data_IF_607594483303
#
_entry.id   IF_607594483303
#
_cell.length_a   1.000
_cell.length_b   1.000
_cell.length_c   1.000
_cell.angle_alpha   90.00
_cell.angle_beta   90.00
_cell.angle_gamma   90.00
#
_symmetry.space_group_name_H-M   'P 1'
#
loop_
_entity.id
_entity.type
_entity.pdbx_description
1 polymer ?
#
# COMPACT_ATOMS: atom_id res chain seq x y z
N UNK A 1 -4.95 30.86 -1.69
CA UNK A 1 -3.92 30.30 -0.36
C UNK A 1 -3.87 28.71 -0.99
N UNK A 2 -2.80 28.77 -0.77
CA UNK A 2 -2.61 27.18 -1.47
C UNK A 2 -3.45 25.95 -0.08
N UNK A 3 -3.58 24.99 -0.83
CA UNK A 3 -4.42 24.06 -0.08
C UNK A 3 -3.25 22.76 -0.10
N UNK A 4 -4.42 22.43 1.35
CA UNK A 4 -2.93 21.58 1.93
C UNK A 4 -2.96 20.11 1.31
N UNK A 5 -1.80 19.16 1.14
CA UNK A 5 -1.37 18.15 0.20
C UNK A 5 -1.64 17.46 1.38
N UNK A 6 -1.91 16.10 0.78
CA UNK A 6 -1.84 14.79 1.50
C UNK A 6 -0.48 14.37 1.79
N UNK A 7 -0.63 14.45 3.43
CA UNK A 7 0.94 13.85 4.09
C UNK A 7 0.66 12.44 3.68
N UNK A 8 2.27 11.68 3.07
CA UNK A 8 2.26 10.54 2.64
C UNK A 8 3.55 10.20 3.23
N UNK A 9 3.56 8.70 3.97
CA UNK A 9 4.98 8.06 4.47
C UNK A 9 6.61 8.17 3.39
N UNK A 10 6.16 8.12 1.73
CA UNK A 10 7.12 7.85 0.87
C UNK A 10 7.15 6.13 1.16
N UNK A 11 7.30 5.38 1.75
CA UNK A 11 7.57 4.19 2.20
C UNK A 11 7.71 3.25 1.25
N UNK A 12 8.07 3.27 -0.51
CA UNK A 12 8.28 2.06 -1.55
C UNK A 12 9.15 1.55 -1.10
N UNK A 13 9.58 0.05 -1.24
CA UNK A 13 10.17 -0.94 -1.07
C UNK A 13 10.03 -1.33 -2.64
N UNK A 14 11.59 -2.36 -3.41
CA UNK A 14 11.53 -2.81 -4.36
C UNK A 14 10.51 -3.80 -4.49
N UNK A 15 9.99 -4.28 -5.99
CA UNK A 15 8.82 -5.22 -6.29
C UNK A 15 9.72 -6.13 -6.31
N UNK A 16 11.15 -6.65 -6.44
CA UNK A 16 11.59 -7.87 -6.64
C UNK A 16 12.56 -7.88 -5.82
N UNK A 17 12.79 -9.58 -5.04
CA UNK A 17 14.09 -9.89 -4.52
C UNK A 17 15.04 -11.11 -5.30
N UNK A 18 16.32 -10.69 -4.86
CA UNK A 18 17.38 -11.65 -5.89
C UNK A 18 16.89 -13.15 -4.86
N UNK A 19 16.70 -14.27 -5.87
CA UNK A 19 16.69 -15.98 -5.56
C UNK A 19 17.37 -16.56 -6.10
N UNK A 20 18.29 -17.37 -5.18
CA UNK A 20 18.77 -18.79 -5.62
C UNK A 20 18.05 -19.90 -6.51
N UNK A 21 17.62 -20.27 -7.58
CA UNK A 21 16.78 -20.81 -8.06
C UNK A 21 17.65 -22.28 -8.77
N UNK A 22 16.89 -23.48 -8.79
CA UNK A 22 17.55 -24.59 -9.64
C UNK A 22 16.81 -25.14 -10.87
N UNK A 23 17.65 -24.98 -11.99
CA UNK A 23 16.89 -24.97 -13.32
C UNK A 23 16.71 -26.69 -13.35
N UNK A 24 16.58 -27.18 -14.93
CA UNK A 24 15.94 -28.05 -15.10
C UNK A 24 16.66 -29.24 -15.09
N UNK A 25 18.28 -28.64 -15.16
CA UNK A 25 19.23 -29.48 -15.16
C UNK A 25 20.21 -29.37 -13.76
N UNK A 26 19.47 -29.53 -12.64
CA UNK A 26 20.13 -29.09 -11.33
C UNK A 26 21.12 -28.11 -11.19
N UNK A 27 21.49 -27.37 -12.13
CA UNK A 27 22.29 -25.89 -11.92
C UNK A 27 21.55 -25.06 -10.75
N UNK A 28 22.58 -24.02 -10.34
CA UNK A 28 21.99 -23.01 -9.53
C UNK A 28 22.25 -21.53 -10.61
N UNK A 29 21.20 -20.96 -10.47
CA UNK A 29 21.07 -19.91 -10.77
C UNK A 29 20.23 -18.72 -10.11
N UNK A 30 21.02 -17.53 -9.97
CA UNK A 30 20.16 -16.25 -9.28
C UNK A 30 19.75 -15.45 -10.29
N UNK A 31 18.31 -14.94 -9.52
CA UNK A 31 17.29 -14.64 -10.62
C UNK A 31 16.36 -13.52 -9.54
N UNK A 32 15.62 -12.86 -10.06
CA UNK A 32 15.00 -11.68 -9.18
C UNK A 32 13.50 -12.23 -9.31
N UNK A 33 12.49 -12.52 -8.52
CA UNK A 33 11.25 -12.55 -8.19
C UNK A 33 10.12 -11.76 -7.33
N UNK A 34 9.20 -11.51 -8.17
CA UNK A 34 8.45 -10.56 -7.27
C UNK A 34 8.02 -11.00 -5.82
N UNK A 35 8.65 -9.96 -5.16
CA UNK A 35 8.43 -9.98 -3.82
C UNK A 35 6.89 -9.18 -3.38
N UNK A 36 5.83 -10.05 -3.19
CA UNK A 36 4.44 -9.39 -2.92
C UNK A 36 4.34 -9.78 -1.26
N UNK A 37 3.71 -8.90 -0.75
CA UNK A 37 3.82 -8.23 0.89
C UNK A 37 2.56 -8.21 1.35
N UNK A 38 1.81 -8.17 2.27
CA UNK A 38 0.42 -8.16 2.82
C UNK A 38 0.95 -6.81 2.91
N UNK A 39 -0.55 -6.02 2.87
CA UNK A 39 -0.77 -4.35 3.48
C UNK A 39 -1.94 -4.39 3.84
N UNK A 40 -2.50 -4.68 5.26
CA UNK A 40 -3.56 -4.15 5.80
C UNK A 40 -3.98 -2.74 5.76
N UNK A 41 -4.96 -2.46 5.49
CA UNK A 41 -5.88 -1.10 5.62
C UNK A 41 -6.55 -0.87 6.35
N UNK A 42 -6.24 0.25 7.30
CA UNK A 42 -7.09 0.58 8.32
C UNK A 42 -7.23 2.34 8.23
N UNK A 43 -8.73 2.40 8.19
CA UNK A 43 -9.14 4.12 8.10
C UNK A 43 -10.11 4.07 9.51
N UNK A 44 -9.17 5.29 9.57
CA UNK A 44 -10.09 5.90 10.89
C UNK A 44 -9.58 4.70 12.33
N UNK A 45 -8.78 4.08 11.88
CA UNK A 45 -8.59 2.98 13.10
C UNK A 45 -9.33 1.61 12.95
N UNK A 46 -10.45 1.17 12.06
CA UNK A 46 -10.81 0.18 11.70
C UNK A 46 -10.09 -0.19 10.36
N UNK A 47 -10.05 -1.69 10.65
CA UNK A 47 -9.67 -2.72 9.88
C UNK A 47 -10.63 -2.83 8.63
N UNK A 48 -9.96 -3.06 7.48
CA UNK A 48 -11.03 -2.39 6.47
C UNK A 48 -10.94 -3.96 5.49
N UNK A 49 -9.50 -3.74 5.19
CA UNK A 49 -9.09 -5.14 4.07
C UNK A 49 -7.43 -5.41 4.25
N UNK A 50 -7.26 -6.57 3.84
CA UNK A 50 -5.57 -6.59 4.01
C UNK A 50 -5.74 -7.02 2.11
N UNK A 51 -4.94 -6.45 1.51
CA UNK A 51 -4.11 -6.05 0.04
C UNK A 51 -2.88 -6.88 0.15
N UNK A 52 -3.01 -7.71 -1.05
CA UNK A 52 -1.09 -8.59 -1.70
C UNK A 52 -0.64 -7.34 -2.68
N UNK A 53 0.15 -7.13 -2.12
CA UNK A 53 0.96 -5.51 -3.21
C UNK A 53 2.38 -6.22 -3.29
N UNK A 54 3.11 -5.69 -4.35
CA UNK A 54 4.45 -5.31 -4.83
C UNK A 54 5.56 -4.39 -3.65
N UNK A 55 4.51 -3.65 -3.17
CA UNK A 55 4.68 -2.08 -2.24
C UNK A 55 5.45 -1.12 -3.15
N UNK A 56 5.69 -0.80 -4.24
CA UNK A 56 6.62 0.11 -5.04
C UNK A 56 6.07 1.85 -4.61
N UNK A 57 4.60 1.56 -4.38
CA UNK A 57 3.29 3.25 -4.54
C UNK A 57 2.41 2.27 -3.63
N UNK A 58 2.76 2.35 -2.19
CA UNK A 58 1.69 1.81 -1.64
C UNK A 58 1.06 2.63 -1.17
N UNK A 59 1.37 4.03 -1.14
CA UNK A 59 -0.23 5.18 -0.59
C UNK A 59 -0.63 5.62 -1.68
N UNK A 60 0.07 5.94 -2.89
CA UNK A 60 -0.59 5.55 -3.92
C UNK A 60 -1.79 4.84 -4.45
N UNK A 61 -1.54 2.91 -4.17
CA UNK A 61 -2.39 1.94 -4.53
C UNK A 61 -3.33 2.32 -3.72
N UNK A 62 -3.25 2.56 -2.19
CA UNK A 62 -4.14 2.69 -0.78
C UNK A 62 -5.28 3.85 -1.70
N UNK A 63 -4.57 5.21 -1.96
CA UNK A 63 -5.43 6.15 -2.61
C UNK A 63 -6.48 5.65 -4.02
N UNK A 64 -5.71 4.86 -5.11
CA UNK A 64 -6.73 4.72 -5.77
C UNK A 64 -7.60 3.92 -5.41
N UNK A 65 -6.96 2.27 -4.65
CA UNK A 65 -7.91 1.64 -3.87
C UNK A 65 -9.34 2.16 -3.14
N UNK A 66 -8.98 3.11 -2.43
CA UNK A 66 -10.38 4.32 -1.91
C UNK A 66 -11.20 4.61 -2.71
N UNK A 67 -10.53 5.31 -3.78
CA UNK A 67 -11.48 5.74 -5.09
C UNK A 67 -12.33 4.99 -5.74
N UNK A 68 -11.51 3.63 -5.96
CA UNK A 68 -11.69 2.37 -6.57
C UNK A 68 -13.17 1.86 -6.37
N UNK A 69 -12.99 1.70 -4.61
CA UNK A 69 -14.06 1.21 -3.99
C UNK A 69 -15.26 2.15 -3.54
N UNK A 70 -15.41 3.45 -3.89
CA UNK A 70 -16.27 4.88 -4.26
C UNK A 70 -15.90 4.74 -2.59
N UNK A 71 -15.45 4.71 -1.83
CA UNK A 71 -15.14 4.85 -0.20
C UNK A 71 -14.94 6.58 -0.38
N UNK A 72 -14.28 7.26 -1.23
CA UNK A 72 -14.20 8.38 -1.52
C UNK A 72 -14.56 9.07 -2.82
N UNK A 73 -14.73 10.27 -2.95
CA UNK A 73 -15.67 11.07 -3.79
C UNK A 73 -13.90 12.03 -4.68
N UNK A 74 -13.25 12.23 -3.96
CA UNK A 74 -11.83 13.02 -4.39
C UNK A 74 -10.88 12.49 -3.41
N UNK A 75 -9.91 12.76 -4.15
CA UNK A 75 -8.51 12.66 -3.07
C UNK A 75 -8.65 13.65 -1.44
N UNK A 76 -8.95 14.51 -1.83
CA UNK A 76 -8.75 15.50 -0.39
C UNK A 76 -9.51 15.49 0.64
N UNK A 77 -10.46 14.30 0.72
CA UNK A 77 -11.01 13.56 1.68
C UNK A 77 -10.16 13.03 2.52
N UNK A 78 -8.87 12.77 1.80
CA UNK A 78 -7.76 11.68 2.75
C UNK A 78 -6.73 13.20 3.32
N UNK A 79 -6.37 12.98 5.01
CA UNK A 79 -5.60 14.10 5.20
C UNK A 79 -4.32 13.10 5.66
N UNK A 80 -4.03 12.19 5.85
CA UNK A 80 -2.46 11.45 5.51
C UNK A 80 -2.67 9.88 5.31
N UNK A 81 -1.84 9.24 4.61
CA UNK A 81 -1.42 8.10 4.09
C UNK A 81 -0.31 7.46 4.97
N UNK A 82 -0.10 6.36 5.74
CA UNK A 82 1.00 6.02 6.73
C UNK A 82 1.23 4.45 6.77
N UNK A 83 2.21 4.02 5.74
CA UNK A 83 2.62 3.31 5.64
C UNK A 83 3.29 2.42 6.36
N UNK A 84 3.07 1.21 6.58
CA UNK A 84 4.37 0.89 7.83
C UNK A 84 4.30 -0.64 7.98
N UNK A 85 6.23 -1.49 7.43
CA UNK A 85 6.21 -2.16 6.87
C UNK A 85 6.50 -2.97 8.27
N UNK A 86 7.01 -2.78 9.12
CA UNK A 86 6.94 -3.94 10.72
C UNK A 86 5.66 -4.08 11.03
N UNK A 87 4.73 -3.12 10.84
CA UNK A 87 3.40 -4.57 11.13
C UNK A 87 2.32 -4.65 9.91
N UNK A 88 2.89 -4.45 8.84
CA UNK A 88 2.41 -4.67 6.77
C UNK A 88 1.32 -4.17 6.94
N UNK A 89 1.37 -2.46 7.82
CA UNK A 89 0.09 -1.88 7.53
C UNK A 89 -0.16 -0.46 7.26
N UNK A 90 -1.22 -0.17 7.04
CA UNK A 90 -1.39 1.56 6.21
C UNK A 90 -2.72 2.12 6.89
N UNK A 91 -2.29 3.06 7.52
CA UNK A 91 -3.33 3.65 8.07
C UNK A 91 -3.29 5.30 7.63
N UNK A 92 -4.84 5.18 7.19
CA UNK A 92 -5.57 6.47 6.59
C UNK A 92 -6.21 7.28 7.60
N UNK A 93 -6.05 8.50 7.40
CA UNK A 93 -6.81 9.64 8.44
C UNK A 93 -7.86 10.37 7.40
N UNK A 94 -8.88 10.33 7.35
CA UNK A 94 -9.49 10.99 6.83
C UNK A 94 -9.98 12.49 7.48
N UNK A 95 -10.42 13.55 6.52
CA UNK A 95 -10.69 14.84 7.03
C UNK A 95 -11.88 15.24 8.20
N UNK A 96 -12.91 13.99 7.41
CA UNK A 96 -14.49 14.27 7.34
C UNK A 96 -15.01 12.64 8.13
N UNK A 97 -14.38 11.64 8.07
CA UNK A 97 -14.73 10.56 7.94
C UNK A 97 -15.38 9.99 6.81
N UNK A 98 -15.34 8.42 6.89
CA UNK A 98 -16.24 7.94 5.74
C UNK A 98 -17.68 7.35 6.38
N UNK A 99 -18.87 7.57 5.65
CA UNK A 99 -20.16 7.03 6.17
C UNK A 99 -20.52 5.75 5.92
N UNK A 100 -20.50 5.00 7.01
CA UNK A 100 -20.98 3.54 6.91
C UNK A 100 -19.87 2.71 6.75
N UNK A 101 -18.58 2.94 7.36
CA UNK A 101 -17.80 2.28 7.63
C UNK A 101 -17.76 0.54 8.27
#
# INVERSE_FOLDING_TARGET
MSEPLIEMSAAGLESSIPVTAVDEFGARRQQHIAAERALTLYIDKREIVTLMTLGTHPELLVLGWLRNQRLIDHPRRIRSIQVDWETDSVAVTTREGIDNL
#
